data_IF_531448330741
#
_entry.id   IF_531448330741
#
_cell.length_a   1.000
_cell.length_b   1.000
_cell.length_c   1.000
_cell.angle_alpha   90.00
_cell.angle_beta   90.00
_cell.angle_gamma   90.00
#
_symmetry.space_group_name_H-M   'P 1'
#
loop_
_entity.id
_entity.type
_entity.pdbx_description
1 polymer ?
#
# COMPACT_ATOMS: atom_id res chain seq x y z
N UNK A 1 32.20 -12.32 -32.23
CA UNK A 1 31.70 -12.95 -33.21
C UNK A 1 30.28 -13.16 -33.08
N UNK A 2 29.64 -12.62 -34.43
CA UNK A 2 29.93 -12.04 -35.42
C UNK A 2 28.28 -11.40 -35.56
N UNK A 3 28.10 -9.79 -35.48
CA UNK A 3 26.85 -9.39 -35.94
C UNK A 3 26.56 -9.32 -37.41
N UNK A 4 25.32 -10.20 -37.63
CA UNK A 4 24.33 -9.82 -39.06
C UNK A 4 23.52 -8.29 -39.26
N UNK A 5 24.11 -7.84 -39.69
CA UNK A 5 23.07 -6.77 -40.57
C UNK A 5 23.34 -6.82 -41.71
N UNK A 6 21.64 -7.38 -42.11
CA UNK A 6 21.08 -7.13 -43.46
C UNK A 6 20.47 -6.12 -43.71
N UNK A 7 20.79 -5.20 -44.42
CA UNK A 7 20.54 -4.23 -45.12
C UNK A 7 19.74 -4.25 -46.23
N UNK A 8 18.54 -4.14 -46.52
CA UNK A 8 17.81 -4.21 -47.80
C UNK A 8 16.73 -3.43 -47.86
N UNK A 9 17.40 -2.43 -48.53
CA UNK A 9 16.46 -1.01 -48.74
C UNK A 9 16.07 -1.41 -50.78
N UNK A 10 14.62 -1.56 -50.45
CA UNK A 10 13.98 -0.93 -51.88
C UNK A 10 12.76 0.05 -51.66
N UNK A 11 12.55 0.53 -52.68
CA UNK A 11 11.73 1.64 -53.13
C UNK A 11 9.99 1.33 -52.89
N UNK A 12 9.18 1.86 -52.07
CA UNK A 12 8.32 1.90 -52.27
C UNK A 12 7.16 1.41 -50.94
N UNK A 13 6.49 2.23 -50.31
CA UNK A 13 5.70 2.28 -48.63
C UNK A 13 4.81 1.08 -48.97
N UNK A 14 4.99 0.28 -47.58
CA UNK A 14 4.04 0.42 -46.41
C UNK A 14 4.99 -0.60 -45.94
N UNK A 15 5.15 -0.34 -44.83
CA UNK A 15 5.67 -1.11 -43.57
C UNK A 15 4.23 -1.25 -43.02
N UNK A 16 4.09 -2.54 -42.73
CA UNK A 16 3.13 -3.16 -41.84
C UNK A 16 3.90 -3.53 -40.66
N UNK A 17 4.54 -2.53 -39.92
CA UNK A 17 4.92 -3.18 -38.46
C UNK A 17 3.81 -3.36 -37.58
N UNK A 18 3.63 -4.84 -37.84
CA UNK A 18 3.38 -5.49 -36.69
C UNK A 18 4.41 -5.24 -35.55
N UNK A 19 4.43 -4.69 -34.85
CA UNK A 19 4.92 -4.20 -33.76
C UNK A 19 4.37 -5.61 -32.26
N UNK A 20 4.56 -6.46 -32.15
CA UNK A 20 4.40 -7.05 -31.62
C UNK A 20 4.86 -5.81 -30.51
N UNK A 21 3.67 -5.19 -30.18
CA UNK A 21 4.15 -4.72 -28.41
C UNK A 21 3.86 -5.91 -27.74
N UNK A 22 4.48 -6.58 -27.22
CA UNK A 22 4.64 -7.23 -25.94
C UNK A 22 4.35 -6.15 -24.99
N UNK A 23 2.71 -6.14 -24.79
CA UNK A 23 2.13 -5.45 -23.93
C UNK A 23 2.51 -6.00 -22.51
N UNK A 24 3.56 -6.36 -22.28
CA UNK A 24 4.10 -6.10 -20.41
C UNK A 24 3.73 -5.10 -20.12
N UNK A 25 2.56 -4.81 -20.02
CA UNK A 25 1.79 -3.82 -19.37
C UNK A 25 2.30 -4.41 -17.79
N UNK A 26 3.39 -3.11 -17.49
CA UNK A 26 3.96 -3.35 -16.22
C UNK A 26 2.95 -2.87 -15.67
N UNK A 27 1.90 -3.94 -15.11
CA UNK A 27 0.58 -3.82 -14.36
C UNK A 27 1.44 -3.20 -12.97
N UNK A 28 1.48 -1.56 -11.87
CA UNK A 28 1.42 -1.40 -11.45
C UNK A 28 1.35 -2.56 -10.10
N UNK A 29 2.52 -3.02 -9.42
CA UNK A 29 2.10 -4.42 -8.39
C UNK A 29 0.76 -3.72 -7.43
N UNK A 30 0.11 -4.51 -7.73
CA UNK A 30 -1.37 -4.61 -7.17
C UNK A 30 -1.54 -5.20 -6.15
N UNK A 31 -0.94 -4.56 -4.77
CA UNK A 31 -0.66 -5.21 -3.35
C UNK A 31 -2.20 -4.97 -2.81
N UNK A 32 -2.56 -6.21 -1.98
CA UNK A 32 -3.45 -5.92 -1.41
C UNK A 32 -3.10 -5.97 0.23
N UNK A 33 -3.09 -4.90 1.15
CA UNK A 33 -2.89 -5.28 2.63
C UNK A 33 -4.20 -5.73 3.63
N UNK A 34 -3.67 -6.80 4.55
CA UNK A 34 -4.50 -6.11 5.62
C UNK A 34 -3.53 -6.24 6.55
N UNK A 35 -4.54 -4.96 7.77
CA UNK A 35 -3.51 -4.68 8.80
C UNK A 35 -4.24 -4.69 9.90
N UNK A 36 -3.84 -5.15 10.78
CA UNK A 36 -4.27 -5.10 12.44
C UNK A 36 -5.52 -6.20 12.44
N UNK A 37 -6.33 -6.19 13.22
CA UNK A 37 -7.70 -6.32 13.23
C UNK A 37 -7.63 -7.22 14.99
N UNK A 38 -8.53 -8.04 14.83
CA UNK A 38 -8.84 -9.08 16.09
C UNK A 38 -8.91 -10.61 16.16
N UNK A 39 -7.90 -10.94 17.24
CA UNK A 39 -7.61 -12.32 16.58
C UNK A 39 -7.78 -12.76 18.15
N UNK A 40 -8.97 -13.73 18.70
CA UNK A 40 -9.23 -13.84 19.45
C UNK A 40 -9.23 -12.99 20.86
N UNK A 41 -10.40 -11.95 20.28
CA UNK A 41 -10.51 -10.81 20.90
C UNK A 41 -9.41 -10.03 21.35
N UNK A 42 -7.97 -10.48 20.53
CA UNK A 42 -7.30 -9.37 20.40
C UNK A 42 -6.68 -8.58 19.68
N UNK A 43 -6.79 -7.30 19.87
CA UNK A 43 -5.53 -6.64 18.83
C UNK A 43 -4.50 -7.08 18.46
N UNK A 44 -3.86 -7.53 16.91
CA UNK A 44 -3.00 -7.49 16.25
C UNK A 44 -2.18 -6.36 15.55
N UNK A 45 -0.43 -6.61 15.45
CA UNK A 45 0.35 -5.26 15.07
C UNK A 45 0.31 -5.92 13.38
N UNK A 46 -0.01 -7.61 13.21
CA UNK A 46 0.20 -8.42 11.87
C UNK A 46 -0.45 -7.30 10.95
N UNK A 47 0.50 -8.23 10.27
CA UNK A 47 0.61 -7.54 8.55
C UNK A 47 0.65 -8.54 7.19
N UNK A 48 -0.55 -8.78 6.63
CA UNK A 48 -0.13 -9.20 4.84
C UNK A 48 -0.22 -8.56 4.19
N UNK A 49 0.53 -8.93 3.17
CA UNK A 49 0.39 -8.12 1.63
C UNK A 49 0.30 -9.66 0.99
N UNK A 50 -0.96 -9.05 -0.24
CA UNK A 50 -1.02 -9.98 -1.17
C UNK A 50 -0.80 -9.59 -2.08
N UNK A 51 0.06 -10.22 -2.97
CA UNK A 51 0.78 -9.74 -4.85
C UNK A 51 -0.74 -10.17 -5.27
N UNK A 52 -1.35 -9.21 -6.51
CA UNK A 52 -2.19 -9.91 -6.94
C UNK A 52 -1.58 -10.11 -8.56
N UNK A 53 -0.59 -9.51 -8.69
CA UNK A 53 0.70 -10.40 -10.19
C UNK A 53 1.21 -11.77 -9.72
N UNK A 54 1.72 -11.90 -8.40
CA UNK A 54 2.19 -13.52 -8.58
C UNK A 54 1.80 -14.06 -7.53
N UNK A 55 0.08 -13.99 -7.49
CA UNK A 55 -1.07 -14.56 -6.78
C UNK A 55 0.02 -14.92 -5.49
N UNK A 56 0.18 -14.43 -4.36
CA UNK A 56 0.89 -15.33 -3.06
C UNK A 56 1.47 -13.85 -2.45
N UNK A 57 0.83 -14.43 -0.93
CA UNK A 57 1.50 -13.57 0.01
C UNK A 57 3.00 -13.39 0.30
N UNK A 58 3.47 -11.72 0.62
CA UNK A 58 4.35 -11.56 0.35
C UNK A 58 4.83 -10.98 2.14
N UNK A 59 6.07 -11.24 2.27
CA UNK A 59 6.78 -10.89 3.57
C UNK A 59 7.16 -9.03 3.75
N UNK A 60 6.19 -8.71 5.23
CA UNK A 60 5.76 -7.50 5.05
C UNK A 60 6.00 -7.37 6.57
N UNK A 61 6.40 -6.13 7.29
CA UNK A 61 7.01 -5.77 8.55
C UNK A 61 5.17 -5.98 9.49
N UNK A 62 5.19 -5.76 10.69
CA UNK A 62 4.15 -5.91 11.73
C UNK A 62 4.20 -4.32 12.09
N UNK A 63 3.06 -3.99 12.41
CA UNK A 63 3.14 -2.55 12.79
C UNK A 63 4.03 -2.66 14.39
N UNK A 64 3.44 -1.11 14.59
CA UNK A 64 4.59 -0.88 16.04
C UNK A 64 3.84 -1.12 17.23
N UNK A 65 2.72 -0.87 16.87
CA UNK A 65 2.13 -1.27 17.57
C UNK A 65 0.14 -2.26 17.12
N UNK A 66 -0.67 -2.49 18.36
CA UNK A 66 -1.31 -3.66 17.95
C UNK A 66 -2.50 -2.69 17.70
N UNK A 67 -3.52 -2.75 16.89
CA UNK A 67 -4.82 -1.93 16.26
C UNK A 67 -5.79 -3.04 15.97
N UNK A 68 -6.78 -2.98 16.36
CA UNK A 68 -8.63 -3.37 15.66
C UNK A 68 -8.77 -1.80 15.19
N UNK A 69 -10.08 -1.76 15.20
CA UNK A 69 -10.79 -0.57 14.34
C UNK A 69 -10.65 0.76 14.05
N UNK A 70 -9.20 0.34 13.77
CA UNK A 70 -8.54 1.56 13.29
C UNK A 70 -8.99 2.40 11.60
N UNK A 71 -8.54 3.52 11.40
CA UNK A 71 -8.77 4.26 9.95
C UNK A 71 -7.00 3.51 9.49
N UNK A 72 -7.19 3.24 8.01
CA UNK A 72 -6.27 3.11 7.31
C UNK A 72 -6.32 3.96 5.82
N UNK A 73 -5.60 4.64 5.21
CA UNK A 73 -5.65 5.05 4.26
C UNK A 73 -4.05 5.22 3.26
N UNK A 74 -4.04 5.52 2.07
CA UNK A 74 -3.10 5.76 1.20
C UNK A 74 -2.69 7.35 0.96
N UNK A 75 -1.58 7.60 1.57
CA UNK A 75 -0.72 8.79 0.97
C UNK A 75 0.81 8.69 0.85
N UNK A 76 0.92 9.37 -0.62
CA UNK A 76 2.30 9.49 -1.07
C UNK A 76 3.10 7.99 -1.39
N UNK A 77 2.23 7.25 -1.67
CA UNK A 77 2.47 5.97 -1.66
C UNK A 77 3.16 4.78 -0.45
N UNK A 78 2.52 5.40 0.50
CA UNK A 78 2.99 4.86 1.79
C UNK A 78 1.21 4.69 2.30
N UNK A 79 1.05 3.77 3.33
CA UNK A 79 0.05 3.46 4.17
C UNK A 79 -0.13 3.92 5.20
N UNK A 80 -1.05 4.77 5.93
CA UNK A 80 -0.92 5.52 6.94
C UNK A 80 -2.38 4.98 7.88
N UNK A 81 -2.27 4.59 9.17
CA UNK A 81 -3.16 4.32 9.93
C UNK A 81 -3.51 4.75 11.30
N UNK A 82 -4.30 5.23 11.53
CA UNK A 82 -4.75 6.50 12.58
C UNK A 82 -6.15 5.46 13.33
N UNK A 83 -5.68 5.68 15.05
CA UNK A 83 -6.72 5.16 16.12
C UNK A 83 -6.62 4.14 16.38
N UNK A 84 -7.64 3.28 16.51
CA UNK A 84 -7.86 2.33 16.70
C UNK A 84 -8.02 2.08 18.25
N UNK A 85 -8.27 0.53 19.14
CA UNK A 85 -8.03 0.01 19.91
C UNK A 85 -6.59 -1.09 20.48
N UNK A 86 -6.04 -0.69 21.53
CA UNK A 86 -5.75 -2.06 21.97
C UNK A 86 -5.95 -2.96 23.04
N UNK A 87 -5.22 -3.79 23.92
CA UNK A 87 -5.02 -4.26 24.78
C UNK A 87 -5.48 -3.18 26.15
N UNK A 88 -4.83 -1.89 25.89
CA UNK A 88 -4.98 -0.52 26.93
C UNK A 88 -6.06 0.51 26.72
N UNK A 89 -6.82 0.10 25.82
CA UNK A 89 -8.30 1.30 24.92
C UNK A 89 -7.69 1.69 24.00
N UNK A 90 -8.03 2.88 24.07
CA UNK A 90 -9.01 3.83 22.39
C UNK A 90 -6.53 4.43 22.06
N UNK A 91 -6.93 4.19 21.20
CA UNK A 91 -5.59 4.64 20.29
C UNK A 91 -5.20 6.21 19.37
N UNK A 92 -4.75 6.93 20.63
CA UNK A 92 -4.22 8.59 19.56
C UNK A 92 -2.87 8.24 18.88
N UNK A 93 -2.40 7.32 19.16
CA UNK A 93 -1.25 7.22 18.00
C UNK A 93 -1.36 7.19 16.45
N UNK A 94 -0.31 7.45 15.34
CA UNK A 94 -0.37 6.98 14.12
C UNK A 94 0.61 6.55 13.70
N UNK A 95 0.38 5.61 12.32
CA UNK A 95 2.10 5.29 12.21
C UNK A 95 1.68 5.19 10.31
N UNK A 96 3.14 5.17 9.95
CA UNK A 96 3.34 4.64 8.97
C UNK A 96 3.85 3.84 7.64
N UNK A 97 3.60 2.98 6.77
CA UNK A 97 4.08 2.02 6.43
C UNK A 97 5.11 2.21 5.08
N UNK A 98 6.07 2.51 5.48
CA UNK A 98 7.15 3.23 4.11
C UNK A 98 7.45 2.03 3.10
N UNK A 99 6.59 1.32 2.20
CA UNK A 99 7.06 0.44 1.26
C UNK A 99 7.87 0.25 0.70
N UNK A 100 9.02 1.07 0.43
CA UNK A 100 10.49 1.01 -0.30
C UNK A 100 11.05 0.31 0.82
N UNK A 101 11.11 0.68 2.15
CA UNK A 101 12.02 0.19 3.28
C UNK A 101 11.24 -1.18 4.11
N UNK A 102 10.27 -0.82 3.65
CA UNK A 102 9.22 -2.31 4.55
C UNK A 102 9.41 -2.14 6.17
N UNK A 103 8.98 -0.81 6.38
CA UNK A 103 9.32 -0.59 8.01
C UNK A 103 7.74 0.51 8.36
N UNK A 104 7.64 0.07 9.32
CA UNK A 104 6.63 1.12 10.38
C UNK A 104 7.40 2.38 10.90
N UNK A 105 6.94 3.56 10.74
CA UNK A 105 7.44 4.93 11.33
C UNK A 105 6.11 5.50 12.15
N UNK A 106 6.60 5.80 13.01
CA UNK A 106 5.33 6.92 14.28
C UNK A 106 5.47 8.07 13.55
N UNK A 107 4.14 8.42 13.30
CA UNK A 107 3.36 9.67 13.30
C UNK A 107 2.95 10.42 14.16
N UNK A 108 3.18 11.88 14.39
CA UNK A 108 2.14 12.72 15.46
C UNK A 108 1.15 12.02 15.30
N UNK A 109 0.93 11.60 16.67
CA UNK A 109 -0.57 11.27 17.24
C UNK A 109 -1.97 12.14 16.87
N UNK A 110 -3.18 11.34 17.27
CA UNK A 110 -4.45 12.62 17.14
C UNK A 110 -4.28 13.70 18.30
N UNK A 111 -4.91 14.51 18.52
CA UNK A 111 -5.36 15.37 19.77
C UNK A 111 -6.01 14.55 20.64
N UNK A 112 -7.13 13.20 20.71
CA UNK A 112 -7.52 12.76 20.81
C UNK A 112 -7.89 11.11 20.69
N UNK A 113 -7.65 10.36 21.07
CA UNK A 113 -7.80 8.73 21.47
C UNK A 113 -9.19 8.50 20.51
N UNK A 114 -9.28 7.48 19.82
CA UNK A 114 -10.10 6.72 18.72
C UNK A 114 -10.38 5.93 18.19
N UNK A 115 -11.58 5.28 18.45
CA UNK A 115 -12.19 3.40 17.65
C UNK A 115 -12.85 4.12 15.86
N UNK A 116 -12.53 3.23 15.54
CA UNK A 116 -13.47 3.53 14.00
C UNK A 116 -13.82 4.60 13.55
N UNK A 117 -12.03 5.14 13.51
CA UNK A 117 -12.77 6.68 12.58
C UNK A 117 -12.90 6.66 10.95
N UNK A 118 -13.51 7.19 10.23
CA UNK A 118 -12.89 7.20 8.74
C UNK A 118 -11.43 7.97 8.79
N UNK A 119 -10.85 7.78 7.61
CA UNK A 119 -10.20 7.94 7.13
C UNK A 119 -9.67 8.37 5.19
N UNK A 120 -9.25 9.57 4.72
CA UNK A 120 -9.36 10.04 3.80
C UNK A 120 -8.19 10.58 3.47
N UNK A 121 -7.76 10.12 2.26
CA UNK A 121 -6.13 11.02 1.98
C UNK A 121 -6.94 11.83 0.76
N UNK A 122 -6.46 13.08 0.60
CA UNK A 122 -6.35 13.93 -0.27
C UNK A 122 -5.88 14.39 -1.48
N UNK A 123 -6.10 14.97 -2.99
CA UNK A 123 -5.49 14.68 -3.54
C UNK A 123 -4.19 15.90 -3.53
N UNK A 124 -4.28 16.93 -2.38
CA UNK A 124 -3.57 17.79 -1.76
C UNK A 124 -2.38 17.53 -1.38
N UNK A 125 -2.05 16.37 -1.02
CA UNK A 125 -1.35 15.34 0.45
C UNK A 125 -1.72 15.47 1.38
N UNK A 126 -2.77 16.01 1.89
CA UNK A 126 -3.70 15.82 3.10
C UNK A 126 -4.37 14.45 3.35
N UNK A 127 -4.40 14.16 4.63
CA UNK A 127 -5.07 13.35 5.38
C UNK A 127 -6.02 13.72 6.54
N UNK A 128 -6.88 13.46 6.24
CA UNK A 128 -8.23 13.24 7.55
C UNK A 128 -8.14 12.47 8.25
N UNK A 129 -8.64 12.46 9.25
CA UNK A 129 -9.11 11.40 10.61
C UNK A 129 -10.84 11.86 10.93
N UNK A 130 -11.63 11.54 10.64
CA UNK A 130 -12.79 11.83 10.90
C UNK A 130 -14.19 11.38 11.79
N UNK A 131 -14.29 11.36 12.53
CA UNK A 131 -15.31 10.87 13.36
C UNK A 131 -14.90 10.12 14.46
N UNK A 132 -15.71 8.71 14.68
CA UNK A 132 -15.15 7.93 16.13
C UNK A 132 -15.85 7.99 16.69
N UNK A 133 -15.20 7.00 17.99
CA UNK A 133 -15.65 6.83 19.12
C UNK A 133 -14.19 6.97 20.14
N UNK A 134 -14.58 7.96 21.03
CA UNK A 134 -13.83 8.45 22.35
C UNK A 134 -14.39 8.10 23.67
#
# INVERSE_FOLDING_TARGET
MGTFVDVVAHTSGIYLFRQVLSLTFFLPLALVFTLGGEINGQATSFVDAYSLQLRRSLSVAPMRTERSYHGAAVLDSNIVVAGGFDTRGRLATCEAYVVNTNRWIRLPALSEARTSPGIAALANRQLFVIGGYN
#
